data_IF_187735332194
#
_entry.id   IF_187735332194
#
_cell.length_a   1.000
_cell.length_b   1.000
_cell.length_c   1.000
_cell.angle_alpha   90.00
_cell.angle_beta   90.00
_cell.angle_gamma   90.00
#
_symmetry.space_group_name_H-M   'P 1'
#
loop_
_entity.id
_entity.type
_entity.pdbx_description
1 polymer ?
#
# COMPACT_ATOMS: atom_id res chain seq x y z
N UNK A 1 -0.15 -36.22 35.55
CA UNK A 1 -1.52 -35.76 35.22
C UNK A 1 -1.28 -35.51 33.64
N UNK A 2 -2.13 -35.94 32.51
CA UNK A 2 -1.99 -35.91 30.97
C UNK A 2 -2.04 -34.36 30.37
N UNK A 3 -0.86 -34.13 29.85
CA UNK A 3 -1.61 -32.28 29.06
C UNK A 3 -2.43 -32.42 27.79
N UNK A 4 -3.07 -31.45 27.93
CA UNK A 4 -4.03 -30.72 27.09
C UNK A 4 -3.81 -30.08 26.03
N UNK A 5 -4.58 -30.19 24.79
CA UNK A 5 -4.57 -29.18 23.32
C UNK A 5 -5.48 -28.47 23.61
N UNK A 6 -5.32 -26.96 23.21
CA UNK A 6 -6.23 -26.04 23.02
C UNK A 6 -5.56 -25.57 21.38
N UNK A 7 -6.86 -25.30 20.46
CA UNK A 7 -6.68 -25.17 19.42
C UNK A 7 -7.69 -24.14 18.86
N UNK A 8 -7.96 -23.06 17.86
CA UNK A 8 -9.15 -22.59 17.41
C UNK A 8 -8.08 -21.05 17.09
N UNK A 9 -9.32 -19.68 17.45
CA UNK A 9 -8.86 -18.59 17.57
C UNK A 9 -8.17 -18.23 19.08
N UNK A 10 -7.27 -18.82 19.05
CA UNK A 10 -6.30 -18.60 20.22
C UNK A 10 -5.04 -17.71 19.54
N UNK A 11 -4.25 -17.10 20.79
CA UNK A 11 -3.25 -16.57 20.30
C UNK A 11 -2.00 -17.52 20.40
N UNK A 12 -1.88 -18.07 21.02
CA UNK A 12 -1.35 -19.00 21.20
C UNK A 12 -1.57 -21.12 21.49
N UNK A 13 -1.88 -21.32 20.16
CA UNK A 13 -2.63 -22.90 19.60
C UNK A 13 -1.28 -23.64 20.23
N UNK A 14 -1.48 -25.11 21.19
CA UNK A 14 -0.59 -25.50 21.46
C UNK A 14 -1.02 -26.44 22.49
N UNK A 15 0.27 -27.21 22.98
CA UNK A 15 -0.23 -28.35 24.31
C UNK A 15 -0.04 -27.79 25.63
N UNK A 16 -0.42 -27.59 26.45
CA UNK A 16 -0.15 -27.44 27.76
C UNK A 16 -0.18 -28.25 28.80
N UNK A 17 0.55 -28.29 29.97
CA UNK A 17 0.60 -28.88 31.36
C UNK A 17 -0.31 -29.07 31.90
N UNK A 18 -1.54 -29.82 32.43
CA UNK A 18 -3.00 -29.72 33.19
C UNK A 18 -2.32 -29.59 34.37
N UNK A 19 -3.09 -28.32 35.51
CA UNK A 19 -3.00 -28.55 36.50
C UNK A 19 -4.17 -28.65 37.21
N UNK A 20 -4.14 -28.96 38.52
CA UNK A 20 -5.07 -29.31 39.56
C UNK A 20 -6.02 -28.13 39.56
N UNK A 21 -7.78 -28.17 39.70
CA UNK A 21 -8.47 -26.98 39.45
C UNK A 21 -8.72 -26.28 38.56
N UNK A 22 -7.78 -26.69 37.40
CA UNK A 22 -7.80 -25.80 35.73
C UNK A 22 -9.25 -25.63 35.42
N UNK A 23 -10.02 -24.21 35.25
CA UNK A 23 -10.75 -24.38 34.53
C UNK A 23 -10.52 -23.90 32.90
N UNK A 24 -11.94 -23.74 32.27
CA UNK A 24 -11.91 -23.79 30.44
C UNK A 24 -11.14 -22.52 30.51
N UNK A 25 -11.92 -21.68 31.54
CA UNK A 25 -11.73 -20.21 31.22
C UNK A 25 -10.28 -19.83 31.69
N UNK A 26 -9.21 -20.54 32.83
CA UNK A 26 -7.98 -20.15 33.12
C UNK A 26 -7.42 -20.80 31.82
N UNK A 27 -7.28 -22.35 31.22
CA UNK A 27 -6.30 -22.12 30.22
C UNK A 27 -6.52 -21.59 29.45
N UNK A 28 -7.97 -20.85 28.64
CA UNK A 28 -8.10 -20.11 27.85
C UNK A 28 -7.17 -18.70 28.23
N UNK A 29 -6.82 -18.39 28.86
CA UNK A 29 -5.84 -17.42 29.51
C UNK A 29 -4.43 -17.61 29.66
N UNK A 30 -4.04 -18.54 29.60
CA UNK A 30 -3.00 -19.32 29.76
C UNK A 30 -2.69 -19.40 28.06
N UNK A 31 -3.27 -19.51 26.96
CA UNK A 31 -3.45 -19.74 25.88
C UNK A 31 -2.69 -18.27 25.57
N UNK A 32 -3.11 -17.35 26.06
CA UNK A 32 -3.34 -15.70 25.51
C UNK A 32 -4.43 -15.40 25.13
N UNK A 33 -5.41 -16.27 25.81
CA UNK A 33 -6.91 -15.47 25.09
C UNK A 33 -7.34 -15.95 23.81
N UNK A 34 -8.21 -15.12 23.36
CA UNK A 34 -9.04 -14.95 21.93
C UNK A 34 -7.86 -14.47 20.98
N UNK A 35 -8.06 -15.07 20.05
CA UNK A 35 -6.67 -13.96 18.82
C UNK A 35 -7.50 -13.28 18.95
N UNK A 36 -6.56 -11.78 18.59
CA UNK A 36 -6.80 -10.72 18.26
C UNK A 36 -6.72 -10.18 16.78
N UNK A 37 -7.49 -10.15 16.23
CA UNK A 37 -7.60 -9.24 14.94
C UNK A 37 -6.16 -8.43 14.54
N UNK A 38 -5.23 -8.54 13.64
CA UNK A 38 -4.38 -7.51 13.23
C UNK A 38 -5.17 -6.21 12.51
N UNK A 39 -6.43 -5.58 13.19
CA UNK A 39 -7.05 -5.14 12.38
C UNK A 39 -6.43 -3.90 12.58
N UNK A 40 -5.87 -3.12 13.13
CA UNK A 40 -4.67 -1.62 13.04
C UNK A 40 -3.74 -1.35 11.89
N UNK A 41 -3.45 -2.85 11.62
CA UNK A 41 -1.95 -3.11 10.46
C UNK A 41 -2.90 -3.22 9.55
N UNK A 42 -3.84 -3.74 8.65
CA UNK A 42 -4.20 -3.70 7.61
C UNK A 42 -5.03 -2.50 7.23
N UNK A 43 -5.79 -1.62 8.73
CA UNK A 43 -5.63 -0.34 8.23
C UNK A 43 -4.68 0.68 7.24
N UNK A 44 -3.11 0.45 8.47
CA UNK A 44 -2.27 1.24 8.34
C UNK A 44 -1.86 0.82 6.79
N UNK A 45 -1.70 -0.59 6.39
CA UNK A 45 -1.32 -1.02 4.98
C UNK A 45 -1.76 -0.28 4.20
N UNK A 46 -3.43 -0.51 4.19
CA UNK A 46 -4.21 0.25 3.12
C UNK A 46 -4.14 1.70 2.85
N UNK A 47 -3.80 2.56 3.96
CA UNK A 47 -3.60 4.00 3.92
C UNK A 47 -2.11 4.32 2.80
N UNK A 48 -0.91 3.49 3.50
CA UNK A 48 0.45 3.56 2.64
C UNK A 48 0.31 3.30 1.51
N UNK A 49 -0.43 2.05 1.14
CA UNK A 49 -0.93 1.73 -0.10
C UNK A 49 -1.49 2.88 -0.76
N UNK A 50 -2.67 3.26 -0.46
CA UNK A 50 -2.66 4.21 -1.63
C UNK A 50 -2.28 5.17 -1.70
N UNK A 51 -0.97 5.89 -0.45
CA UNK A 51 -0.55 7.16 -0.89
C UNK A 51 0.48 7.00 -1.76
N UNK A 52 1.22 5.40 -1.63
CA UNK A 52 2.30 5.13 -2.43
C UNK A 52 1.59 4.90 -4.08
N UNK A 53 0.57 4.83 -4.28
CA UNK A 53 0.03 4.55 -5.70
C UNK A 53 -0.57 6.21 -6.30
N UNK A 54 -0.56 7.10 -5.34
CA UNK A 54 -1.15 8.05 -5.74
C UNK A 54 0.31 9.04 -6.16
N UNK A 55 1.55 8.58 -5.84
CA UNK A 55 2.57 9.00 -6.07
C UNK A 55 3.55 8.51 -7.78
N UNK A 56 3.03 6.93 -7.58
CA UNK A 56 3.27 6.16 -8.41
C UNK A 56 2.42 6.69 -9.72
N UNK A 57 1.08 6.78 -9.67
CA UNK A 57 0.68 7.82 -10.87
C UNK A 57 0.87 8.81 -11.49
N UNK A 58 1.12 10.23 -10.52
CA UNK A 58 2.11 11.40 -10.54
C UNK A 58 3.40 11.00 -11.18
N UNK A 59 3.89 10.10 -11.16
CA UNK A 59 5.54 9.65 -11.67
C UNK A 59 4.89 9.05 -13.18
N UNK A 60 4.28 8.36 -13.18
CA UNK A 60 3.96 7.97 -14.39
C UNK A 60 3.29 8.72 -15.63
N UNK A 61 2.53 9.62 -15.16
CA UNK A 61 2.23 11.05 -15.64
C UNK A 61 3.46 12.04 -16.27
N UNK A 62 4.43 12.30 -15.60
CA UNK A 62 5.43 12.56 -15.37
C UNK A 62 6.38 12.45 -16.89
N UNK A 63 6.55 10.58 -16.52
CA UNK A 63 7.61 10.06 -17.79
C UNK A 63 6.58 10.32 -18.97
N UNK A 64 5.13 10.31 -19.11
CA UNK A 64 4.35 10.37 -20.65
C UNK A 64 4.55 11.34 -20.99
N UNK A 65 4.42 12.56 -20.35
CA UNK A 65 4.85 14.08 -20.91
C UNK A 65 6.31 14.00 -21.14
N UNK A 66 7.07 14.05 -20.11
CA UNK A 66 8.77 13.57 -20.70
C UNK A 66 8.98 13.41 -21.76
N UNK A 67 8.19 11.81 -21.99
CA UNK A 67 8.44 11.34 -23.25
C UNK A 67 8.07 12.00 -24.67
N UNK A 68 6.87 12.76 -24.10
CA UNK A 68 6.11 13.10 -25.81
C UNK A 68 6.96 14.62 -25.74
N UNK A 69 7.79 15.47 -25.03
CA UNK A 69 8.56 16.70 -24.83
C UNK A 69 9.87 16.01 -25.96
N UNK A 70 10.47 14.80 -25.30
CA UNK A 70 11.81 14.56 -25.91
C UNK A 70 11.40 14.12 -27.22
N UNK A 71 10.33 13.00 -27.53
CA UNK A 71 10.22 13.32 -29.13
C UNK A 71 9.85 14.35 -29.79
N UNK A 72 9.32 15.36 -29.32
CA UNK A 72 9.23 16.73 -29.93
C UNK A 72 10.36 17.20 -30.12
N UNK A 73 11.51 17.35 -29.04
CA UNK A 73 13.02 17.69 -29.34
C UNK A 73 13.81 16.75 -30.41
N UNK A 74 13.41 15.64 -30.45
CA UNK A 74 13.87 15.08 -31.79
C UNK A 74 13.81 15.35 -32.83
N UNK A 75 12.40 16.21 -32.81
CA UNK A 75 11.46 15.84 -34.24
C UNK A 75 11.98 17.84 -34.75
N UNK A 76 12.49 18.73 -33.91
CA UNK A 76 12.58 20.15 -34.00
C UNK A 76 11.16 20.89 -34.03
N UNK A 77 10.58 19.93 -33.32
CA UNK A 77 9.06 20.65 -32.86
C UNK A 77 9.19 21.96 -32.18
N UNK A 78 8.53 23.05 -31.99
CA UNK A 78 8.37 24.12 -30.48
C UNK A 78 7.40 23.57 -29.39
N UNK A 79 6.75 22.99 -30.00
CA UNK A 79 5.57 22.18 -28.80
C UNK A 79 5.47 20.77 -29.33
N UNK A 80 5.31 20.33 -27.84
CA UNK A 80 4.83 18.63 -27.76
C UNK A 80 3.16 18.43 -27.99
N UNK A 81 2.74 18.01 -28.33
CA UNK A 81 1.11 17.51 -27.88
C UNK A 81 0.80 16.29 -26.94
N UNK A 82 0.13 16.91 -26.04
CA UNK A 82 -0.19 15.75 -24.68
C UNK A 82 -0.92 14.67 -24.60
N UNK A 83 -0.11 13.54 -24.70
CA UNK A 83 -1.01 12.42 -25.27
C UNK A 83 -1.86 12.18 -24.08
N UNK A 84 -3.04 11.24 -25.00
CA UNK A 84 -4.34 11.23 -24.87
C UNK A 84 -4.71 10.57 -23.36
N UNK A 85 -3.96 9.50 -23.34
CA UNK A 85 -3.48 9.07 -22.27
C UNK A 85 -3.44 9.68 -20.77
N UNK A 86 -3.29 10.77 -20.72
CA UNK A 86 -2.96 11.75 -19.30
C UNK A 86 -3.84 12.60 -19.80
N UNK A 87 -5.06 12.86 -20.42
CA UNK A 87 -6.05 14.16 -20.43
C UNK A 87 -6.73 14.38 -19.26
N UNK A 88 -7.09 12.98 -18.72
CA UNK A 88 -8.17 13.26 -17.96
C UNK A 88 -7.99 13.72 -16.59
N UNK A 89 -6.48 13.86 -16.19
CA UNK A 89 -5.80 13.87 -15.17
C UNK A 89 -5.50 15.41 -14.27
N UNK A 90 -6.36 15.83 -13.09
CA UNK A 90 -6.33 17.20 -12.72
C UNK A 90 -4.88 17.59 -12.79
N UNK A 91 -3.66 16.95 -12.40
CA UNK A 91 -2.51 17.33 -12.19
C UNK A 91 -1.56 17.64 -13.65
N UNK A 92 -2.66 16.92 -14.79
CA UNK A 92 -1.72 17.09 -15.72
C UNK A 92 -1.03 18.65 -16.09
N UNK A 93 -2.10 19.82 -15.79
CA UNK A 93 -1.73 21.21 -16.18
C UNK A 93 -0.36 21.69 -15.36
N UNK A 94 0.04 21.43 -14.21
CA UNK A 94 1.22 21.84 -13.31
C UNK A 94 2.22 21.43 -14.29
N UNK A 95 2.07 19.81 -14.06
CA UNK A 95 2.99 18.89 -15.21
C UNK A 95 3.73 19.34 -16.34
N UNK A 96 2.37 20.10 -17.16
CA UNK A 96 2.83 20.67 -18.52
C UNK A 96 3.69 21.80 -18.52
N UNK A 97 3.23 22.16 -17.41
CA UNK A 97 3.69 23.72 -17.21
C UNK A 97 5.56 23.71 -17.21
N UNK A 98 5.83 22.67 -16.20
CA UNK A 98 7.11 22.78 -15.58
C UNK A 98 7.59 22.04 -16.95
N UNK A 99 7.37 21.16 -17.50
CA UNK A 99 8.14 20.88 -18.75
C UNK A 99 8.08 21.91 -19.94
N UNK A 100 7.05 22.68 -20.16
CA UNK A 100 7.50 23.79 -21.64
C UNK A 100 8.04 24.65 -20.86
N UNK A 101 8.56 24.73 -19.55
CA UNK A 101 9.40 25.68 -19.10
C UNK A 101 11.00 25.44 -19.17
N UNK A 102 11.30 23.96 -19.13
CA UNK A 102 11.90 23.16 -19.20
C UNK A 102 12.67 23.27 -20.88
N UNK A 103 11.76 23.07 -22.14
CA UNK A 103 11.82 22.93 -23.01
C UNK A 103 12.21 24.67 -23.79
N UNK A 104 12.15 25.60 -23.26
CA UNK A 104 12.03 27.16 -23.51
C UNK A 104 13.35 27.78 -23.00
N UNK A 105 13.92 26.98 -21.84
CA UNK A 105 15.03 27.58 -21.30
C UNK A 105 16.39 27.03 -21.80
#
# INVERSE_FOLDING_TARGET
YRPFYISGEVQTPGQYPYVPDLTVLRAMSIAGGVRRADGQRYARDMINAKGEFDVLQDQRVRLIVRRARIEAQIADKPTFDVPKEVADDPKLASIVADEMAILTA
#
